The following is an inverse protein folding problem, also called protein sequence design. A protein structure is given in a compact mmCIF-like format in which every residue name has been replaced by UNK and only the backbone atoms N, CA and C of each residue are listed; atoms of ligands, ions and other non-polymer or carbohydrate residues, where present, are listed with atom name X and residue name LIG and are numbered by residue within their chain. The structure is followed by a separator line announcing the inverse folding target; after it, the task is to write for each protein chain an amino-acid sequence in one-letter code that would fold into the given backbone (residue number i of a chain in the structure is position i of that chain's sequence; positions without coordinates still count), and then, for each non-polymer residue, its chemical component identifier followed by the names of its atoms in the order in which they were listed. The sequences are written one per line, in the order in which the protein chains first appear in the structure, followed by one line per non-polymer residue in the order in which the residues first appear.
data_IF_931510811047
#
_entry.id   IF_931510811047
#
_cell.length_a   1.000
_cell.length_b   1.000
_cell.length_c   1.000
_cell.angle_alpha   90.00
_cell.angle_beta   90.00
_cell.angle_gamma   90.00
#
_symmetry.space_group_name_H-M   'P 1'
#
loop_
_entity.id
_entity.type
_entity.pdbx_description
1 polymer ?
#
# COMPACT_ATOMS: atom_id res chain seq x y z
N UNK A 1 10.70 28.65 -15.44
CA UNK A 1 10.41 27.26 -15.74
C UNK A 1 10.24 26.54 -16.55
N UNK A 2 10.88 25.59 -16.93
CA UNK A 2 11.17 24.63 -17.37
C UNK A 2 9.78 23.41 -18.33
N UNK A 3 9.37 24.04 -18.75
CA UNK A 3 7.90 23.17 -18.75
C UNK A 3 7.65 21.95 -20.33
N UNK A 4 9.25 21.74 -20.48
CA UNK A 4 9.51 20.27 -21.51
C UNK A 4 9.40 19.50 -20.87
N UNK A 5 8.96 18.72 -20.31
CA UNK A 5 8.76 16.51 -20.63
C UNK A 5 7.83 16.25 -19.87
N UNK A 6 6.15 16.97 -20.21
CA UNK A 6 5.54 16.56 -19.68
C UNK A 6 4.16 15.46 -20.46
N UNK A 7 4.57 14.46 -21.87
CA UNK A 7 4.07 14.39 -22.33
C UNK A 7 4.17 12.84 -22.41
N UNK A 8 3.63 11.69 -21.40
CA UNK A 8 3.50 10.29 -21.63
C UNK A 8 4.35 9.76 -20.14
N UNK A 9 4.82 10.41 -19.31
CA UNK A 9 5.57 8.98 -18.00
C UNK A 9 4.35 9.47 -16.94
N UNK A 10 3.79 8.48 -16.87
CA UNK A 10 3.05 8.45 -15.15
C UNK A 10 3.94 8.37 -13.87
N UNK A 11 3.99 9.86 -13.53
CA UNK A 11 4.81 9.93 -12.49
C UNK A 11 4.63 9.20 -11.16
N UNK A 12 5.55 8.41 -11.03
CA UNK A 12 5.34 7.63 -9.30
C UNK A 12 5.02 8.84 -8.53
N UNK A 13 3.92 8.26 -7.67
CA UNK A 13 3.72 9.13 -6.68
C UNK A 13 4.22 10.53 -5.70
N UNK A 14 5.41 9.76 -5.35
CA UNK A 14 6.71 10.11 -4.86
C UNK A 14 7.01 11.10 -5.80
N UNK A 15 7.36 11.87 -7.12
CA UNK A 15 7.90 11.94 -8.09
C UNK A 15 7.17 13.26 -8.23
N UNK A 16 5.52 12.91 -8.37
CA UNK A 16 4.76 13.95 -8.39
C UNK A 16 4.47 14.68 -7.50
N UNK A 17 4.50 14.14 -5.96
CA UNK A 17 4.66 15.09 -4.86
C UNK A 17 6.08 15.53 -4.61
N UNK A 18 7.07 15.57 -5.12
CA UNK A 18 8.42 16.56 -5.46
C UNK A 18 8.34 17.90 -6.31
N UNK A 19 6.91 17.89 -7.16
CA UNK A 19 7.20 18.64 -7.94
C UNK A 19 5.72 19.53 -7.31
N UNK A 20 4.93 18.77 -6.74
CA UNK A 20 3.91 19.91 -6.10
C UNK A 20 3.66 20.11 -4.48
N UNK A 21 4.76 19.72 -3.79
CA UNK A 21 4.51 19.93 -2.29
C UNK A 21 5.15 21.47 -2.37
N UNK A 22 5.02 22.27 -1.39
CA UNK A 22 6.12 23.28 -0.71
C UNK A 22 7.37 22.67 -0.34
N UNK A 23 8.55 23.57 -0.12
CA UNK A 23 10.14 23.13 -0.34
C UNK A 23 10.14 22.28 1.13
N UNK A 24 9.47 22.67 2.22
CA UNK A 24 9.22 22.41 3.38
C UNK A 24 8.52 21.43 4.05
N UNK A 25 8.01 20.71 2.84
CA UNK A 25 6.68 19.53 2.95
C UNK A 25 7.17 18.31 2.34
N UNK A 26 7.64 17.15 3.04
CA UNK A 26 8.17 15.86 2.10
C UNK A 26 6.61 14.51 2.20
N UNK A 27 6.54 14.33 0.83
CA UNK A 27 6.01 13.33 0.95
C UNK A 27 6.20 11.91 1.48
N UNK A 28 5.23 11.44 2.83
CA UNK A 28 5.86 9.95 3.12
C UNK A 28 5.07 8.77 2.29
N UNK A 29 5.68 8.12 1.83
CA UNK A 29 5.71 7.06 1.17
C UNK A 29 5.16 5.61 1.47
N UNK A 30 5.05 5.94 3.49
CA UNK A 30 4.26 4.78 3.60
C UNK A 30 2.88 5.36 4.41
N UNK A 31 2.61 6.23 4.99
CA UNK A 31 1.45 7.05 5.33
C UNK A 31 0.66 8.01 4.48
N UNK A 32 1.40 8.04 2.89
CA UNK A 32 0.80 8.27 2.42
C UNK A 32 -0.14 10.13 2.37
N UNK A 33 0.71 11.04 3.08
CA UNK A 33 0.87 12.21 3.31
C UNK A 33 1.72 13.22 3.10
N UNK A 34 1.79 14.49 2.86
CA UNK A 34 2.75 15.64 3.12
C UNK A 34 2.79 15.49 4.83
N UNK A 35 4.14 15.95 5.11
CA UNK A 35 4.68 15.96 6.77
C UNK A 35 5.95 16.92 6.16
N UNK A 36 5.87 18.28 7.20
CA UNK A 36 6.39 18.94 7.49
C UNK A 36 7.77 18.52 7.77
N UNK A 37 9.44 18.93 6.77
CA UNK A 37 10.55 18.92 6.87
C UNK A 37 10.83 18.56 8.72
N UNK A 38 10.79 19.61 8.88
CA UNK A 38 10.50 19.79 10.70
C UNK A 38 10.21 18.48 11.80
N UNK A 39 9.14 18.57 11.30
CA UNK A 39 8.67 17.11 12.24
C UNK A 39 8.65 15.70 11.88
N UNK A 40 9.68 15.63 10.63
CA UNK A 40 9.46 14.18 9.69
C UNK A 40 10.65 13.29 10.35
N UNK A 41 11.17 13.48 11.78
CA UNK A 41 11.94 12.42 12.71
C UNK A 41 10.67 12.19 13.73
N UNK A 42 10.11 13.41 14.25
CA UNK A 42 8.69 13.02 14.82
C UNK A 42 7.76 11.86 13.92
N UNK A 43 7.59 11.96 13.01
CA UNK A 43 6.41 11.58 12.23
C UNK A 43 7.27 10.23 12.02
N UNK A 44 8.45 9.98 12.17
CA UNK A 44 9.51 8.41 11.44
C UNK A 44 8.77 7.64 12.86
N UNK A 45 9.05 8.59 13.70
CA UNK A 45 8.93 7.57 15.09
C UNK A 45 7.46 7.32 16.08
N UNK A 46 6.60 8.15 15.23
CA UNK A 46 4.81 7.18 15.25
C UNK A 46 4.82 6.66 15.38
N UNK A 47 3.70 6.03 16.41
CA UNK A 47 3.49 4.19 16.55
C UNK A 47 2.56 4.21 14.87
N UNK A 48 1.91 4.76 14.25
CA UNK A 48 0.81 4.69 12.84
C UNK A 48 2.18 4.66 11.50
N UNK A 49 3.32 5.41 11.77
CA UNK A 49 4.40 5.17 11.02
C UNK A 49 4.90 4.14 10.55
N UNK A 50 5.54 3.67 11.92
CA UNK A 50 5.69 2.14 12.74
C UNK A 50 4.92 1.05 11.51
N UNK A 51 3.65 1.09 12.20
CA UNK A 51 2.82 0.29 12.24
C UNK A 51 2.55 -0.26 10.30
N UNK A 52 2.37 0.68 9.96
CA UNK A 52 2.24 0.91 8.49
C UNK A 52 3.10 0.89 8.07
N UNK A 53 4.94 0.82 8.18
CA UNK A 53 5.95 0.28 7.44
C UNK A 53 5.84 -1.15 7.61
N UNK A 54 5.90 -1.71 8.65
CA UNK A 54 5.81 -3.51 9.07
C UNK A 54 4.74 -3.63 8.42
N UNK A 55 3.61 -3.29 8.09
CA UNK A 55 2.63 -3.63 7.34
C UNK A 55 2.93 -3.47 5.78
N UNK A 56 3.55 -2.93 5.02
CA UNK A 56 4.22 -2.63 3.71
C UNK A 56 5.24 -3.26 3.34
N UNK A 57 6.16 -3.63 4.92
CA UNK A 57 7.49 -5.18 4.81
C UNK A 57 6.33 -6.64 4.40
N UNK A 58 5.32 -6.40 5.39
CA UNK A 58 4.59 -8.18 5.20
C UNK A 58 4.17 -8.06 4.33
N UNK A 59 3.14 -7.07 3.56
CA UNK A 59 2.53 -7.03 2.03
C UNK A 59 3.80 -7.61 1.02
N UNK A 60 4.84 -6.62 1.16
CA UNK A 60 5.73 -6.77 0.08
C UNK A 60 6.29 -8.44 0.14
N UNK A 61 6.42 -9.15 1.05
CA UNK A 61 7.13 -10.26 1.52
C UNK A 61 6.01 -11.21 1.27
N UNK A 62 4.44 -11.13 0.98
CA UNK A 62 3.29 -11.74 0.24
C UNK A 62 3.77 -11.45 -1.27
N UNK A 63 3.89 -10.76 -1.34
CA UNK A 63 4.03 -10.30 -2.98
C UNK A 63 5.03 -11.14 -3.36
N UNK A 64 5.99 -11.07 -3.18
CA UNK A 64 7.42 -11.71 -3.50
C UNK A 64 7.26 -13.20 -3.50
N UNK A 65 6.54 -14.06 -2.36
CA UNK A 65 6.12 -15.05 -2.56
C UNK A 65 5.10 -15.71 -3.42
N UNK A 66 4.36 -14.60 -3.19
CA UNK A 66 3.10 -15.05 -4.45
C UNK A 66 3.65 -15.05 -5.74
N UNK A 67 4.90 -14.21 -5.90
CA UNK A 67 5.03 -14.00 -7.46
C UNK A 67 6.34 -15.27 -7.61
N UNK A 68 6.82 -15.86 -6.26
CA UNK A 68 7.84 -17.26 -6.47
C UNK A 68 6.84 -18.20 -6.97
N UNK A 69 5.86 -18.22 -6.21
CA UNK A 69 4.85 -19.66 -6.42
C UNK A 69 4.32 -19.34 -7.69
N UNK A 70 4.16 -18.15 -8.07
CA UNK A 70 3.56 -18.35 -9.53
C UNK A 70 4.40 -18.49 -10.44
N UNK A 71 6.03 -18.12 -10.44
CA UNK A 71 6.95 -18.30 -11.62
C UNK A 71 7.60 -19.86 -11.29
N UNK A 72 7.16 -20.68 -10.86
CA UNK A 72 6.88 -22.34 -10.19
C UNK A 72 8.96 -22.42 -10.02
N UNK A 73 9.76 -21.32 -9.24
CA UNK A 73 10.95 -21.51 -8.68
C UNK A 73 11.31 -20.99 -8.02
N UNK A 74 11.56 -21.55 -6.23
CA UNK A 74 11.77 -21.44 -4.96
C UNK A 74 12.67 -20.41 -4.89
N UNK A 75 13.37 -19.06 -4.16
CA UNK A 75 14.48 -18.86 -3.79
C UNK A 75 14.24 -19.75 -2.24
N UNK A 76 14.89 -20.84 -2.53
CA UNK A 76 15.78 -22.13 -1.66
C UNK A 76 15.70 -20.71 0.22
N UNK A 77 14.60 -21.27 1.07
CA UNK A 77 15.14 -21.51 2.47
C UNK A 77 13.74 -20.82 3.35
N UNK A 78 12.70 -20.86 2.78
CA UNK A 78 11.37 -20.59 3.82
C UNK A 78 10.29 -21.69 3.95
N UNK A 79 10.46 -22.89 2.93
CA UNK A 79 9.09 -23.66 2.51
C UNK A 79 8.83 -24.68 3.86
N UNK A 80 9.23 -24.24 4.73
CA UNK A 80 8.62 -25.00 6.19
C UNK A 80 7.07 -24.58 6.47
N UNK A 81 6.33 -23.62 6.08
CA UNK A 81 5.43 -23.31 6.95
C UNK A 81 4.16 -23.02 5.40
N UNK A 82 3.98 -23.50 4.45
CA UNK A 82 3.52 -23.58 3.49
C UNK A 82 1.61 -24.05 3.99
N UNK A 83 1.46 -25.08 4.88
CA UNK A 83 0.15 -24.75 5.13
C UNK A 83 -0.34 -23.49 6.04
N UNK A 84 0.18 -23.21 6.98
CA UNK A 84 0.23 -21.67 7.34
C UNK A 84 -0.03 -20.30 6.31
N UNK A 85 0.26 -20.81 5.20
CA UNK A 85 -0.09 -19.47 4.31
C UNK A 85 -1.32 -19.87 3.75
N UNK A 86 -1.70 -20.91 3.22
CA UNK A 86 -2.91 -21.25 3.14
C UNK A 86 -4.25 -20.49 3.57
N UNK A 87 -4.20 -20.78 4.53
CA UNK A 87 -5.11 -20.76 5.79
C UNK A 87 -5.37 -19.04 5.79
N UNK A 88 -4.22 -18.49 6.02
CA UNK A 88 -4.75 -16.99 6.03
C UNK A 88 -4.83 -16.65 4.58
N UNK A 89 -4.32 -16.64 3.10
CA UNK A 89 -4.92 -16.38 1.93
C UNK A 89 -6.58 -16.79 2.44
N UNK A 90 -6.92 -17.88 2.15
CA UNK A 90 -8.20 -18.19 2.31
C UNK A 90 -9.01 -17.24 3.54
N UNK A 91 -8.51 -16.85 4.54
CA UNK A 91 -9.48 -15.54 5.80
C UNK A 91 -9.43 -14.32 4.84
N UNK A 92 -8.31 -13.98 4.10
CA UNK A 92 -8.24 -12.37 3.47
C UNK A 92 -9.53 -12.53 2.55
N UNK A 93 -9.53 -13.72 1.13
CA UNK A 93 -10.36 -13.85 0.42
C UNK A 93 -11.53 -13.82 1.09
N UNK A 94 -12.00 -14.69 2.00
CA UNK A 94 -13.34 -14.20 2.65
C UNK A 94 -13.76 -13.04 3.30
N UNK A 95 -12.67 -12.24 3.92
CA UNK A 95 -12.65 -10.82 4.32
C UNK A 95 -13.08 -9.54 3.30
N UNK A 96 -12.37 -10.06 2.15
CA UNK A 96 -12.56 -8.97 1.08
C UNK A 96 -13.98 -9.14 0.69
N UNK A 97 -14.41 -10.28 0.12
CA UNK A 97 -16.06 -10.59 -0.71
C UNK A 97 -16.99 -10.16 0.82
N UNK A 98 -16.34 -9.96 2.16
CA UNK A 98 -17.54 -9.31 3.25
C UNK A 98 -16.99 -7.80 2.91
N UNK A 99 -15.92 -7.18 2.62
CA UNK A 99 -16.51 -5.42 2.33
C UNK A 99 -17.06 -5.05 1.13
N UNK A 100 -16.32 -6.12 0.19
CA UNK A 100 -17.20 -5.67 -1.11
C UNK A 100 -19.04 -6.22 -1.11
N UNK A 101 -19.24 -7.07 -0.27
CA UNK A 101 -20.59 -7.12 0.22
C UNK A 101 -21.24 -6.15 1.10
N UNK A 102 -21.16 -5.35 1.95
CA UNK A 102 -21.16 -4.14 2.44
C UNK A 102 -21.12 -3.03 1.73
N UNK A 103 -19.70 -2.86 0.99
CA UNK A 103 -19.72 -1.39 -0.20
C UNK A 103 -21.22 -1.64 -0.78
N UNK A 104 -21.48 -2.41 -1.39
CA UNK A 104 -23.00 -2.62 -2.33
C UNK A 104 -23.65 -2.78 -1.72
N UNK A 105 -23.79 -3.00 -0.45
CA UNK A 105 -25.45 -2.80 0.27
C UNK A 105 -25.11 -1.21 0.87
N UNK A 106 -23.73 -0.47 0.73
CA UNK A 106 -24.07 0.72 1.43
C UNK A 106 -24.23 1.68 0.36
N UNK A 107 -23.65 1.58 -1.13
CA UNK A 107 -24.07 1.65 -2.51
C UNK A 107 -25.65 1.90 -2.78
N UNK A 108 -25.99 0.60 -2.80
CA UNK A 108 -27.58 0.47 -3.02
C UNK A 108 -28.78 1.37 -1.36
N UNK A 109 -28.05 1.38 -0.39
CA UNK A 109 -29.07 1.86 0.49
C UNK A 109 -29.04 3.28 0.31
N UNK A 110 -27.78 3.78 -0.06
CA UNK A 110 -27.85 5.37 -0.97
C UNK A 110 -28.23 5.43 -2.04
N UNK A 111 -28.80 4.60 -2.62
CA UNK A 111 -29.17 4.97 -4.22
C UNK A 111 -30.86 5.08 -3.98
N UNK A 112 -31.26 4.27 -2.72
CA UNK A 112 -32.91 4.57 -2.32
C UNK A 112 -33.67 5.34 -1.83
N UNK A 113 -32.33 6.35 -0.77
CA UNK A 113 -33.13 7.49 -0.31
C UNK A 113 -32.73 8.70 -1.01
N UNK A 114 -32.48 8.68 -2.73
CA UNK A 114 -32.84 9.62 -3.15
C UNK A 114 -34.23 8.94 -4.23
#
# INVERSE_FOLDING_TARGET
MNTKKYIGRQLRPSQLAAELLPRDERWCTVCHQSVLVTNLAAHNRSLQHRLGHKKMNKLKNLSLSMWEQHRGAPMEEESRNDASVEMEFQKYRQDQKRREQAQLRDKWYASKLK
#
